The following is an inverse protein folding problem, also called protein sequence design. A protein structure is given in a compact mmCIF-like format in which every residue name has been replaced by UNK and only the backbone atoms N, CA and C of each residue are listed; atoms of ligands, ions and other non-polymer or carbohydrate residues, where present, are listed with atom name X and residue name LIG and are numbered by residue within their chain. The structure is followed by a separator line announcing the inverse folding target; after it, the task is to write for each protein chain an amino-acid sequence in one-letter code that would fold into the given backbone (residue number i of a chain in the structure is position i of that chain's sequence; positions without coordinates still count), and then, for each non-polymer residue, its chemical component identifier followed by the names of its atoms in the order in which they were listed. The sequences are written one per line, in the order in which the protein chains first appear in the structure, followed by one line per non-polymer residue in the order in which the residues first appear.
data_IF_935130480844
#
_entry.id   IF_935130480844
#
_cell.length_a   1.000
_cell.length_b   1.000
_cell.length_c   1.000
_cell.angle_alpha   90.00
_cell.angle_beta   90.00
_cell.angle_gamma   90.00
#
_symmetry.space_group_name_H-M   'P 1'
#
loop_
_entity.id
_entity.type
_entity.pdbx_description
1 polymer ?
#
# COMPACT_ATOMS: atom_id res chain seq x y z
N UNK A 1 21.53 19.88 -4.09
CA UNK A 1 21.64 18.76 -3.68
C UNK A 1 21.31 19.17 -1.87
N UNK A 2 20.78 18.57 -1.39
CA UNK A 2 20.03 18.53 -0.06
C UNK A 2 20.06 17.20 0.37
N UNK A 3 20.99 16.40 0.46
CA UNK A 3 20.80 15.58 0.83
C UNK A 3 20.59 14.78 2.93
N UNK A 4 19.15 15.11 2.87
CA UNK A 4 18.48 14.67 4.29
C UNK A 4 18.74 13.34 4.63
N UNK A 5 19.77 13.48 5.62
CA UNK A 5 19.70 11.71 5.76
C UNK A 5 18.92 11.34 6.69
N UNK A 6 18.51 10.60 7.09
CA UNK A 6 17.66 9.75 7.72
C UNK A 6 18.72 9.43 9.71
N UNK A 7 17.98 9.94 10.49
CA UNK A 7 18.75 9.79 11.62
C UNK A 7 17.99 8.52 12.39
N UNK A 8 17.94 7.64 12.72
CA UNK A 8 17.08 6.34 13.37
C UNK A 8 15.91 5.91 12.17
N UNK A 9 15.14 5.78 13.36
CA UNK A 9 13.75 5.38 12.44
C UNK A 9 12.48 6.73 12.10
N UNK A 10 13.33 7.86 12.11
CA UNK A 10 12.69 9.17 11.66
C UNK A 10 12.92 10.18 11.09
N UNK A 11 11.94 10.19 9.61
CA UNK A 11 12.75 11.07 8.61
C UNK A 11 13.00 12.46 8.74
N UNK A 12 14.26 13.18 8.89
CA UNK A 12 14.51 14.46 9.82
C UNK A 12 13.62 15.40 8.82
N UNK A 13 13.56 15.33 7.64
CA UNK A 13 12.50 15.82 6.87
C UNK A 13 10.77 16.36 7.44
N UNK A 14 10.67 15.50 8.15
CA UNK A 14 9.39 15.63 9.34
C UNK A 14 9.72 16.76 10.47
N UNK A 15 10.94 16.70 10.43
CA UNK A 15 10.94 18.21 11.74
C UNK A 15 10.67 19.28 11.27
N UNK A 16 10.87 19.75 9.53
CA UNK A 16 11.17 21.23 8.94
C UNK A 16 9.77 21.19 7.99
N UNK A 17 9.58 19.98 7.11
CA UNK A 17 8.56 19.90 6.22
C UNK A 17 7.33 19.49 6.75
N UNK A 18 6.10 19.92 5.90
CA UNK A 18 4.88 19.14 6.14
C UNK A 18 4.48 19.62 4.36
N UNK A 19 3.98 18.50 4.01
CA UNK A 19 3.56 18.37 2.47
C UNK A 19 1.72 18.98 2.45
N UNK A 20 1.67 19.50 1.46
CA UNK A 20 0.24 20.01 1.18
C UNK A 20 -0.76 18.90 0.60
N UNK A 21 -0.14 17.73 0.41
CA UNK A 21 -0.25 16.33 -0.51
C UNK A 21 0.27 15.53 -0.76
N UNK A 22 -0.34 14.32 -0.77
CA UNK A 22 1.01 13.04 -0.92
C UNK A 22 1.56 13.09 -1.91
N UNK A 23 0.94 13.74 -3.09
CA UNK A 23 1.90 13.90 -4.66
C UNK A 23 2.89 14.78 -4.19
N UNK A 24 2.96 15.86 -3.80
CA UNK A 24 4.44 16.74 -2.98
C UNK A 24 4.87 16.28 -2.25
N UNK A 25 4.74 14.82 -1.12
CA UNK A 25 5.55 14.59 -0.58
C UNK A 25 6.24 13.37 -1.59
N UNK A 26 5.86 12.89 -2.36
CA UNK A 26 5.98 12.14 -3.15
C UNK A 26 7.15 12.54 -4.15
N UNK A 27 7.18 13.56 -4.91
CA UNK A 27 7.76 14.60 -5.70
C UNK A 27 8.95 15.06 -5.00
N UNK A 28 8.72 15.18 -3.55
CA UNK A 28 10.18 15.51 -2.78
C UNK A 28 11.00 14.35 -2.71
N UNK A 29 11.18 13.07 -2.68
CA UNK A 29 11.52 11.56 -2.39
C UNK A 29 11.76 11.51 -3.66
N UNK A 30 11.59 11.38 -4.70
CA UNK A 30 11.66 11.00 -5.72
C UNK A 30 12.62 12.38 -6.94
N UNK A 31 12.80 13.29 -6.48
CA UNK A 31 13.27 14.09 -7.48
C UNK A 31 14.97 14.16 -7.24
N UNK A 32 15.59 14.18 -8.59
CA UNK A 32 15.14 14.44 -9.75
C UNK A 32 14.89 13.38 -10.76
N UNK A 33 15.29 12.43 -10.77
CA UNK A 33 15.07 11.01 -11.86
C UNK A 33 13.87 10.14 -12.01
N UNK A 34 12.95 9.95 -11.43
CA UNK A 34 11.74 9.44 -11.98
C UNK A 34 10.58 10.09 -12.27
N UNK A 35 10.01 9.64 -13.62
CA UNK A 35 8.78 9.73 -14.20
C UNK A 35 7.38 9.15 -13.19
N UNK A 36 7.53 9.27 -11.86
CA UNK A 36 6.76 8.62 -11.22
C UNK A 36 5.33 9.83 -11.57
N UNK A 37 3.90 8.81 -11.47
CA UNK A 37 3.01 8.98 -11.22
C UNK A 37 1.76 8.54 -10.48
N UNK A 38 1.05 9.34 -9.71
CA UNK A 38 0.12 8.86 -8.69
C UNK A 38 -0.90 8.53 -9.22
N UNK A 39 -0.83 6.93 -9.64
CA UNK A 39 -2.25 6.57 -9.98
C UNK A 39 -3.95 6.32 -8.89
N UNK A 40 -3.68 6.23 -7.65
CA UNK A 40 -4.48 5.95 -6.78
C UNK A 40 -3.93 6.81 -6.00
N UNK A 41 -4.94 7.01 -4.65
CA UNK A 41 -4.38 7.42 -3.44
C UNK A 41 -5.71 7.13 -2.46
N UNK A 42 -5.32 5.74 -1.56
CA UNK A 42 -6.57 5.07 -0.73
C UNK A 42 -6.84 6.13 0.75
N UNK A 43 -7.80 6.98 0.88
CA UNK A 43 -7.83 7.91 1.88
C UNK A 43 -8.19 6.95 3.47
N UNK A 44 -7.29 7.05 4.18
CA UNK A 44 -7.41 6.64 5.92
C UNK A 44 -8.25 7.43 6.07
N UNK A 45 -8.49 7.82 7.46
CA UNK A 45 -8.82 8.88 8.70
C UNK A 45 -7.63 9.36 9.34
N UNK A 46 -6.08 9.06 9.57
CA UNK A 46 -5.13 9.85 9.65
C UNK A 46 -3.80 9.55 8.99
N UNK A 47 -4.10 8.51 7.91
CA UNK A 47 -2.89 8.30 6.99
C UNK A 47 -3.81 7.78 5.80
N UNK A 48 -2.86 7.90 4.47
CA UNK A 48 -3.24 7.51 3.21
C UNK A 48 -2.32 6.55 2.37
N UNK A 49 -2.80 5.64 1.74
CA UNK A 49 -1.99 5.00 0.96
C UNK A 49 -1.61 5.43 -0.53
N UNK A 50 -0.58 5.69 -1.44
CA UNK A 50 -0.10 6.48 -2.48
C UNK A 50 0.20 5.25 -3.16
N UNK A 51 -0.52 4.87 -4.52
CA UNK A 51 -0.11 3.98 -5.69
C UNK A 51 0.37 4.50 -6.71
N UNK A 52 1.83 4.20 -6.55
CA UNK A 52 2.47 5.03 -7.81
C UNK A 52 2.48 3.92 -9.17
N UNK A 53 2.55 4.96 -10.21
CA UNK A 53 2.85 3.85 -11.36
C UNK A 53 4.34 4.84 -11.96
N UNK A 54 4.98 3.98 -12.33
CA UNK A 54 6.44 4.08 -12.75
C UNK A 54 6.77 3.04 -14.00
N UNK A 55 6.39 3.76 -14.67
CA UNK A 55 7.08 3.39 -16.52
C UNK A 55 8.50 3.57 -16.86
N UNK A 56 8.83 2.46 -16.91
CA UNK A 56 10.61 1.99 -17.26
C UNK A 56 10.71 1.20 -18.49
N UNK A 57 11.13 1.53 -19.71
CA UNK A 57 11.74 0.95 -20.96
C UNK A 57 9.85 0.02 -21.17
N UNK A 58 9.20 0.76 -21.37
CA UNK A 58 7.74 0.12 -21.74
C UNK A 58 6.86 -1.14 -20.53
N UNK A 59 8.05 -1.12 -19.47
CA UNK A 59 6.83 -1.79 -18.46
C UNK A 59 6.24 -1.01 -17.43
N UNK A 60 5.40 -1.16 -16.85
CA UNK A 60 4.66 -0.52 -15.79
C UNK A 60 5.17 -0.94 -14.69
N UNK A 61 5.38 -0.73 -13.55
CA UNK A 61 5.55 -0.85 -12.35
C UNK A 61 4.45 -0.66 -10.89
N UNK A 62 3.91 -0.78 -10.22
CA UNK A 62 2.93 -0.48 -9.01
C UNK A 62 4.20 -0.04 -8.10
N UNK A 63 3.84 0.80 -7.00
CA UNK A 63 4.83 0.99 -5.88
C UNK A 63 3.65 1.56 -4.79
N UNK A 64 4.14 1.27 -3.58
CA UNK A 64 2.92 1.61 -2.87
C UNK A 64 4.03 2.76 -1.98
N UNK A 65 3.24 3.56 -1.06
CA UNK A 65 3.86 4.75 -0.09
C UNK A 65 2.88 5.46 1.04
N UNK A 66 3.16 4.73 2.18
CA UNK A 66 2.72 5.43 3.04
C UNK A 66 2.63 6.89 3.60
N UNK A 67 1.71 7.57 3.84
CA UNK A 67 2.03 9.09 4.42
C UNK A 67 1.00 9.52 5.56
N UNK A 68 1.24 10.10 6.80
CA UNK A 68 0.65 9.98 7.66
C UNK A 68 -0.19 11.89 7.84
N UNK A 69 -1.59 11.93 7.91
CA UNK A 69 -2.06 12.81 8.01
C UNK A 69 -1.69 14.03 9.11
N UNK A 70 -1.82 15.15 9.30
CA UNK A 70 -1.40 16.10 10.24
C UNK A 70 -2.73 17.23 10.10
N UNK A 71 -2.37 18.26 10.86
CA UNK A 71 -3.42 19.41 10.74
C UNK A 71 -3.22 20.10 9.81
N UNK A 72 -1.84 20.22 9.21
CA UNK A 72 -1.32 20.89 7.95
C UNK A 72 -1.04 20.48 6.87
N UNK A 73 -1.45 18.61 6.76
CA UNK A 73 -0.94 18.56 5.98
C UNK A 73 -0.49 16.85 5.90
N UNK A 74 0.22 16.25 5.23
CA UNK A 74 1.28 15.27 5.26
C UNK A 74 2.41 15.24 5.56
N UNK A 75 2.95 13.98 6.63
CA UNK A 75 4.01 13.69 6.77
C UNK A 75 4.19 12.17 6.33
N UNK A 76 5.74 12.41 6.02
CA UNK A 76 6.42 10.26 5.77
C UNK A 76 6.10 9.58 7.19
N UNK A 77 5.84 8.41 7.09
CA UNK A 77 5.91 7.75 8.05
C UNK A 77 7.56 7.35 8.77
N UNK A 78 7.96 7.71 10.09
CA UNK A 78 8.72 6.46 10.41
C UNK A 78 9.08 5.17 10.07
N UNK A 79 10.04 4.96 10.44
CA UNK A 79 10.55 3.60 9.83
C UNK A 79 9.42 2.23 10.46
N UNK A 80 9.54 2.58 11.70
CA UNK A 80 8.26 1.57 12.34
C UNK A 80 6.93 2.21 12.65
N UNK A 81 6.72 2.83 11.94
CA UNK A 81 5.00 3.39 11.84
C UNK A 81 3.97 2.56 11.01
N UNK A 82 4.67 1.74 10.19
CA UNK A 82 3.67 1.02 9.25
C UNK A 82 4.56 -0.58 10.01
N UNK A 83 3.32 -1.79 10.44
CA UNK A 83 3.59 -2.55 10.88
C UNK A 83 2.64 -3.71 9.68
N UNK A 84 3.17 -4.86 9.56
CA UNK A 84 2.53 -5.50 8.20
C UNK A 84 2.65 -7.06 8.95
N UNK A 85 1.62 -7.86 8.49
CA UNK A 85 1.28 -9.50 8.80
C UNK A 85 0.81 -9.90 7.39
N UNK A 86 1.72 -10.72 7.21
CA UNK A 86 1.27 -11.87 6.06
C UNK A 86 0.41 -12.68 6.87
N UNK A 87 -0.45 -13.05 5.68
CA UNK A 87 -2.01 -14.14 5.79
C UNK A 87 -1.27 -14.98 5.63
N UNK A 88 -1.29 -16.33 6.33
CA UNK A 88 -0.40 -17.22 5.98
C UNK A 88 -1.40 -18.30 4.88
N UNK A 89 -0.49 -18.90 4.08
CA UNK A 89 -0.98 -19.36 2.62
C UNK A 89 -1.67 -18.50 1.85
N UNK A 90 -1.41 -17.21 1.75
CA UNK A 90 -2.03 -16.15 0.73
C UNK A 90 -1.02 -14.91 0.36
N UNK A 91 -1.02 -14.53 -0.63
CA UNK A 91 -0.22 -13.17 -0.99
C UNK A 91 -0.59 -12.20 -0.17
N UNK A 92 -1.56 -12.68 1.14
CA UNK A 92 -2.49 -11.58 1.55
C UNK A 92 -1.38 -10.56 2.82
N UNK A 93 -1.84 -9.42 2.89
CA UNK A 93 -0.94 -8.50 3.52
C UNK A 93 -1.77 -7.63 4.11
N UNK A 94 -1.67 -7.51 5.71
CA UNK A 94 -2.77 -6.73 6.34
C UNK A 94 -0.85 -5.48 7.51
N UNK A 95 -1.66 -4.38 6.93
CA UNK A 95 -0.62 -3.33 7.60
C UNK A 95 -1.67 -2.26 7.80
N UNK A 96 -0.57 -2.07 9.43
CA UNK A 96 -1.62 -1.15 10.31
C UNK A 96 -0.18 0.04 10.67
N UNK A 97 -1.06 1.28 10.39
CA UNK A 97 -0.62 2.58 10.65
C UNK A 97 -0.23 2.97 12.13
N UNK A 98 0.57 2.87 12.64
CA UNK A 98 0.95 2.46 14.33
C UNK A 98 0.34 3.73 14.74
N UNK A 99 -0.47 3.82 15.85
CA UNK A 99 -1.25 5.27 16.36
C UNK A 99 -2.00 5.97 15.84
N UNK A 100 -2.55 4.82 14.69
CA UNK A 100 -3.59 5.30 13.86
C UNK A 100 -4.77 4.65 14.34
N UNK A 101 -5.97 4.33 13.43
CA UNK A 101 -7.01 2.97 13.20
C UNK A 101 -6.68 2.52 12.01
N UNK A 102 -6.39 2.73 11.17
CA UNK A 102 -5.95 3.26 9.63
C UNK A 102 -5.08 1.21 9.56
N UNK A 103 -5.84 0.61 8.88
CA UNK A 103 -5.59 -0.47 7.94
C UNK A 103 -5.55 -0.79 6.69
N UNK A 104 -4.91 -1.00 6.17
CA UNK A 104 -4.53 -0.98 4.41
C UNK A 104 -4.39 -2.94 4.34
N UNK A 105 -5.15 -3.37 3.65
CA UNK A 105 -4.98 -4.63 2.92
C UNK A 105 -4.36 -4.86 1.75
N UNK A 106 -3.63 -5.50 1.27
CA UNK A 106 -2.90 -5.43 -0.63
C UNK A 106 -2.59 -6.95 -0.54
N UNK A 107 -2.42 -7.38 -1.37
CA UNK A 107 -2.29 -8.54 -2.05
C UNK A 107 -1.78 -9.21 -3.75
N UNK A 108 -1.34 -9.91 -4.27
CA UNK A 108 -1.18 -10.24 -5.77
C UNK A 108 -1.32 -11.14 -6.38
N UNK A 109 -2.10 -11.70 -7.02
CA UNK A 109 -2.27 -12.65 -7.81
C UNK A 109 -2.23 -13.01 -9.48
N UNK A 110 -1.23 -13.53 -9.78
CA UNK A 110 -0.88 -13.94 -10.40
C UNK A 110 -1.80 -14.51 -11.79
N UNK A 111 -1.75 -14.08 -12.91
CA UNK A 111 -3.22 -14.25 -13.88
C UNK A 111 -2.65 -14.44 -15.07
N UNK A 112 -3.25 -15.07 -16.28
CA UNK A 112 -2.76 -14.84 -17.74
C UNK A 112 -3.26 -13.78 -18.56
N UNK A 113 -4.35 -13.01 -18.21
CA UNK A 113 -5.15 -11.60 -18.90
C UNK A 113 -5.09 -10.62 -17.50
N UNK A 114 -4.32 -9.82 -18.63
CA UNK A 114 -4.39 -8.21 -18.12
C UNK A 114 -5.71 -7.74 -17.58
N UNK A 115 -6.94 -8.22 -17.96
CA UNK A 115 -7.99 -7.59 -17.45
C UNK A 115 -8.98 -8.64 -16.67
N UNK A 116 -7.79 -9.51 -16.25
CA UNK A 116 -8.51 -10.66 -14.84
C UNK A 116 -9.00 -10.22 -13.70
N UNK A 117 -9.97 -9.94 -12.74
CA UNK A 117 -10.50 -8.91 -11.61
C UNK A 117 -9.85 -10.36 -11.01
N UNK A 118 -9.16 -10.42 -9.39
CA UNK A 118 -9.55 -10.67 -8.27
C UNK A 118 -10.46 -10.61 -7.18
N UNK A 119 -11.52 -11.87 -7.30
CA UNK A 119 -12.40 -11.69 -6.44
C UNK A 119 -12.12 -11.71 -5.25
N UNK A 120 -12.08 -10.28 -4.60
CA UNK A 120 -11.60 -9.66 -2.82
C UNK A 120 -12.92 -9.15 -2.24
N UNK A 121 -13.36 -9.53 -1.03
CA UNK A 121 -14.56 -9.02 -1.14
C UNK A 121 -13.98 -8.83 0.72
N UNK A 122 -14.86 -8.03 1.73
CA UNK A 122 -15.09 -8.22 3.49
C UNK A 122 -16.08 -8.42 3.80
N UNK A 123 -16.44 -8.60 4.98
CA UNK A 123 -17.35 -8.35 6.26
C UNK A 123 -18.15 -6.67 6.18
N UNK A 124 -17.14 -5.86 5.83
CA UNK A 124 -17.27 -4.08 5.87
C UNK A 124 -17.81 -3.78 4.68
N UNK A 125 -17.77 -4.48 3.63
CA UNK A 125 -18.10 -3.81 1.91
C UNK A 125 -16.89 -2.82 1.62
N UNK A 126 -15.69 -3.15 2.24
CA UNK A 126 -14.73 -2.14 1.55
C UNK A 126 -14.42 -2.22 0.38
N UNK A 127 -14.33 -1.27 -0.72
CA UNK A 127 -13.88 -0.79 -2.32
C UNK A 127 -12.32 -1.58 -1.89
N UNK A 128 -12.22 -2.38 -2.98
CA UNK A 128 -10.73 -2.82 -3.25
C UNK A 128 -10.32 -2.04 -4.83
N UNK A 129 -9.11 -1.21 -4.45
CA UNK A 129 -9.04 -0.66 -6.07
C UNK A 129 -7.87 -1.93 -6.39
N UNK A 130 -7.85 -2.28 -7.45
CA UNK A 130 -6.76 -3.22 -8.10
C UNK A 130 -6.45 -2.63 -9.62
N UNK A 131 -4.94 -2.70 -9.78
CA UNK A 131 -4.07 -2.88 -10.98
C UNK A 131 -3.72 -3.82 -10.84
N UNK A 132 -3.13 -3.92 -12.88
CA UNK A 132 -2.50 -4.95 -13.56
C UNK A 132 -1.13 -5.06 -13.99
N UNK A 133 -0.61 -5.38 -13.49
CA UNK A 133 1.46 -5.07 -14.44
C UNK A 133 1.69 -6.39 -15.07
N UNK A 134 1.99 -6.48 -15.94
CA UNK A 134 2.56 -7.35 -17.14
C UNK A 134 4.39 -8.22 -16.50
N UNK A 135 3.98 -9.27 -16.03
CA UNK A 135 5.29 -9.31 -15.47
C UNK A 135 6.46 -10.52 -16.19
N UNK A 136 5.58 -10.74 -17.11
CA UNK A 136 6.75 -11.32 -18.14
C UNK A 136 5.87 -12.58 -18.92
N UNK A 137 6.20 -13.80 -19.47
CA UNK A 137 5.89 -14.75 -20.00
C UNK A 137 6.61 -16.07 -19.74
N UNK A 138 5.66 -17.15 -19.54
CA UNK A 138 5.89 -18.16 -18.87
C UNK A 138 4.91 -19.43 -19.83
N UNK A 139 6.04 -20.00 -20.83
CA UNK A 139 5.49 -20.90 -21.96
C UNK A 139 4.95 -20.41 -22.94
N UNK A 140 5.28 -19.68 -23.20
CA UNK A 140 4.73 -18.30 -24.61
C UNK A 140 2.68 -17.27 -24.18
N UNK A 141 2.46 -18.41 -22.34
CA UNK A 141 1.52 -16.91 -22.04
C UNK A 141 2.16 -15.85 -21.47
N UNK A 142 1.61 -14.93 -21.78
CA UNK A 142 1.62 -13.88 -20.96
C UNK A 142 1.43 -13.90 -19.54
N UNK A 143 1.85 -13.30 -18.56
CA UNK A 143 1.67 -13.25 -16.81
C UNK A 143 1.34 -11.93 -16.90
N UNK A 144 0.62 -11.25 -15.23
CA UNK A 144 -0.09 -10.37 -15.38
C UNK A 144 0.29 -11.06 -13.76
N UNK A 145 0.92 -9.69 -12.90
CA UNK A 145 0.69 -9.67 -11.82
C UNK A 145 -1.11 -8.70 -11.39
N UNK A 146 -1.84 -9.02 -10.97
CA UNK A 146 -3.07 -8.41 -9.79
C UNK A 146 -3.01 -7.91 -8.92
N UNK A 147 -2.44 -6.70 -8.54
CA UNK A 147 -2.42 -6.32 -7.40
C UNK A 147 -3.35 -5.87 -6.70
N UNK A 148 -4.04 -5.88 -5.46
CA UNK A 148 -5.72 -5.34 -5.17
C UNK A 148 -5.29 -4.88 -3.70
N UNK A 149 -5.76 -3.64 -3.39
CA UNK A 149 -5.73 -2.86 -2.22
C UNK A 149 -6.99 -2.06 -1.24
N UNK A 150 -7.08 -2.26 -0.31
CA UNK A 150 -8.06 -1.83 0.49
C UNK A 150 -7.88 -0.94 1.51
N UNK A 151 -8.84 -0.14 2.08
CA UNK A 151 -8.42 0.06 3.28
C UNK A 151 -9.71 0.20 4.21
N UNK A 152 -9.13 -0.48 5.54
CA UNK A 152 -10.63 -0.58 6.82
C UNK A 152 -9.47 0.16 8.17
N UNK A 153 -10.88 0.50 8.58
CA UNK A 153 -10.76 1.43 9.53
C UNK A 153 -11.35 0.93 10.94
N UNK A 154 -10.88 0.71 12.26
CA UNK A 154 -11.20 0.75 13.19
C UNK A 154 -11.23 -1.10 13.33
N UNK A 155 -10.97 -2.05 12.86
CA UNK A 155 -10.87 -3.47 12.31
C UNK A 155 -10.96 -4.18 13.76
N UNK A 156 -12.08 -5.03 14.04
CA UNK A 156 -12.43 -6.04 15.33
C UNK A 156 -12.03 -7.93 14.64
N UNK A 157 -11.76 -7.99 15.64
CA UNK A 157 -11.61 -9.73 15.53
C UNK A 157 -12.76 -10.73 14.90
N UNK A 158 -13.76 -9.94 14.18
CA UNK A 158 -14.68 -10.02 13.45
C UNK A 158 -14.59 -9.92 12.10
N UNK A 159 -13.42 -9.64 12.09
CA UNK A 159 -13.00 -9.04 10.27
C UNK A 159 -12.72 -10.37 9.70
N UNK A 160 -13.41 -10.62 8.24
CA UNK A 160 -13.02 -11.57 7.30
C UNK A 160 -13.06 -11.17 6.12
N UNK A 161 -12.13 -11.60 5.52
CA UNK A 161 -11.81 -11.41 4.10
C UNK A 161 -12.21 -13.02 3.51
N UNK A 162 -13.05 -12.32 2.61
CA UNK A 162 -13.25 -13.81 1.19
C UNK A 162 -12.75 -13.11 -0.27
N UNK A 163 -11.52 -14.15 -0.17
CA UNK A 163 -10.38 -14.05 -1.44
C UNK A 163 -10.64 -15.48 -2.50
N UNK A 164 -10.98 -15.14 -3.70
CA UNK A 164 -10.83 -16.09 -4.41
C UNK A 164 -12.25 -17.52 -4.26
N UNK A 165 -13.25 -17.13 -3.01
CA UNK A 165 -14.13 -18.09 -2.16
C UNK A 165 -13.60 -18.44 -1.05
N UNK A 166 -12.35 -18.45 -0.88
CA UNK A 166 -11.84 -18.88 0.82
C UNK A 166 -12.46 -18.06 1.19
N UNK A 167 -12.31 -17.79 2.85
CA UNK A 167 -12.27 -17.11 3.57
C UNK A 167 -11.48 -17.08 4.95
N UNK A 168 -10.98 -15.98 4.91
CA UNK A 168 -9.74 -15.72 6.30
C UNK A 168 -10.07 -15.16 7.42
N UNK A 169 -10.09 -15.38 8.63
CA UNK A 169 -10.28 -14.55 9.58
C UNK A 169 -8.55 -14.28 10.55
N UNK A 170 -8.75 -12.98 10.44
CA UNK A 170 -7.50 -12.14 11.13
C UNK A 170 -7.63 -12.23 12.26
N UNK A 171 -6.41 -12.82 13.06
CA UNK A 171 -6.36 -12.18 14.83
C UNK A 171 -5.91 -10.76 14.91
N UNK A 172 -6.67 -10.03 15.39
CA UNK A 172 -6.52 -8.36 15.51
C UNK A 172 -5.56 -8.03 16.61
N UNK A 173 -4.81 -9.07 17.15
CA UNK A 173 -3.77 -8.30 18.28
C UNK A 173 -2.70 -7.83 17.30
N UNK A 174 -2.98 -6.31 17.44
CA UNK A 174 -1.96 -5.22 16.89
C UNK A 174 -0.60 -6.17 17.11
N UNK A 175 -0.61 -6.27 18.47
CA UNK A 175 1.35 -6.51 18.90
C UNK A 175 1.80 -7.97 18.23
N UNK A 176 0.83 -8.47 17.45
CA UNK A 176 1.28 -9.96 16.50
C UNK A 176 1.78 -9.49 15.26
N UNK A 177 1.42 -7.75 14.90
CA UNK A 177 1.80 -7.46 13.44
C UNK A 177 3.52 -7.09 13.97
N UNK A 178 4.41 -7.45 13.00
CA UNK A 178 5.72 -7.75 12.48
C UNK A 178 6.10 -6.04 12.72
N UNK A 179 7.34 -5.60 13.12
CA UNK A 179 7.77 -4.22 12.92
C UNK A 179 8.57 -4.58 11.29
#
# INVERSE_FOLDING_TARGET
MVIVPYVGAFPVENLFITFKSPEQALAYEVWPMSKIKVDKIIEGEASCLVIEKKEKHGNIRYETEYFKKVPDGYKFPGNHDVKAKNITGTSLIVEYVKGTKDYYLSGVKMTECADDIVDIKDNLGTSFVQTSEKVGHYKDIEAYDQAYYGYMYDITNDYKIYLEGQTYELPFDVDSFSN
#
